data_IF_875737761369
#
_entry.id   IF_875737761369
#
_cell.length_a   1.000
_cell.length_b   1.000
_cell.length_c   1.000
_cell.angle_alpha   90.00
_cell.angle_beta   90.00
_cell.angle_gamma   90.00
#
_symmetry.space_group_name_H-M   'P 1'
#
loop_
_entity.id
_entity.type
_entity.pdbx_description
1 polymer ?
#
# COMPACT_ATOMS: atom_id res chain seq x y z
N UNK A 1 -17.87 7.46 -23.21
CA UNK A 1 -18.19 6.31 -23.51
C UNK A 1 -17.36 5.22 -22.38
N UNK A 2 -15.97 5.70 -22.80
CA UNK A 2 -14.73 4.94 -22.33
C UNK A 2 -14.89 4.52 -20.30
N UNK A 3 -15.42 5.06 -19.68
CA UNK A 3 -15.97 5.12 -18.34
C UNK A 3 -16.37 3.66 -18.29
N UNK A 4 -17.88 3.81 -19.09
CA UNK A 4 -18.58 2.46 -18.82
C UNK A 4 -18.23 1.42 -19.30
N UNK A 5 -17.23 0.98 -20.54
CA UNK A 5 -16.64 0.20 -20.72
C UNK A 5 -15.58 -0.60 -19.71
N UNK A 6 -14.54 0.79 -19.29
CA UNK A 6 -14.11 0.01 -18.39
C UNK A 6 -14.72 -0.58 -16.66
N UNK A 7 -15.52 -0.18 -16.26
CA UNK A 7 -16.32 -0.05 -14.93
C UNK A 7 -16.96 -2.18 -15.44
N UNK A 8 -17.64 -2.22 -16.90
CA UNK A 8 -17.72 -3.05 -17.21
C UNK A 8 -16.72 -4.15 -17.48
N UNK A 9 -15.50 -4.11 -18.00
CA UNK A 9 -14.47 -5.25 -17.92
C UNK A 9 -13.99 -5.48 -16.91
N UNK A 10 -13.82 -4.21 -15.61
CA UNK A 10 -13.41 -4.58 -14.22
C UNK A 10 -14.41 -5.58 -13.66
N UNK A 11 -15.98 -5.50 -13.76
CA UNK A 11 -16.71 -6.39 -13.23
C UNK A 11 -16.91 -7.62 -14.01
N UNK A 12 -16.45 -7.80 -15.30
CA UNK A 12 -15.91 -8.94 -15.77
C UNK A 12 -14.95 -9.87 -15.34
N UNK A 13 -13.54 -9.18 -14.95
CA UNK A 13 -12.56 -9.70 -14.71
C UNK A 13 -12.89 -10.17 -13.39
N UNK A 14 -13.10 -9.83 -12.51
CA UNK A 14 -13.68 -9.77 -10.94
C UNK A 14 -14.67 -11.47 -11.00
N UNK A 15 -15.34 -11.18 -12.35
CA UNK A 15 -16.52 -12.98 -11.71
C UNK A 15 -15.65 -13.71 -12.23
N UNK A 16 -14.67 -13.49 -13.25
CA UNK A 16 -14.08 -14.92 -13.57
C UNK A 16 -12.56 -15.47 -12.87
N UNK A 17 -12.38 -14.78 -11.74
CA UNK A 17 -11.70 -15.55 -10.45
C UNK A 17 -12.31 -16.19 -10.21
N UNK A 18 -11.97 -17.40 -9.82
CA UNK A 18 -12.34 -18.93 -9.22
C UNK A 18 -12.50 -18.84 -7.71
N UNK A 19 -11.83 -18.00 -7.15
CA UNK A 19 -11.78 -17.46 -5.42
C UNK A 19 -13.11 -17.16 -5.30
N UNK A 20 -13.53 -15.91 -6.14
CA UNK A 20 -15.06 -15.12 -6.10
C UNK A 20 -15.86 -15.83 -5.93
N UNK A 21 -15.81 -17.53 -6.32
CA UNK A 21 -17.03 -18.23 -6.64
C UNK A 21 -17.36 -19.05 -5.22
N UNK A 22 -15.91 -19.18 -4.59
CA UNK A 22 -16.20 -19.75 -3.40
C UNK A 22 -16.48 -18.68 -2.36
N UNK A 23 -16.75 -17.35 -2.19
CA UNK A 23 -16.92 -16.43 -0.84
C UNK A 23 -18.08 -15.67 -1.36
N UNK A 24 -18.88 -16.41 -2.23
CA UNK A 24 -20.57 -16.55 -2.03
C UNK A 24 -21.21 -16.77 -1.18
N UNK A 25 -20.75 -17.38 0.23
CA UNK A 25 -21.50 -17.44 1.22
C UNK A 25 -20.89 -17.56 2.57
N UNK A 26 -20.29 -16.19 2.78
CA UNK A 26 -20.46 -16.08 4.41
C UNK A 26 -20.73 -14.47 4.90
N UNK A 27 -21.06 -13.82 5.24
CA UNK A 27 -21.66 -12.25 6.40
C UNK A 27 -20.58 -12.82 6.74
N UNK A 28 -19.47 -12.30 7.04
CA UNK A 28 -18.79 -11.93 8.30
C UNK A 28 -17.07 -11.74 7.86
N UNK A 29 -16.45 -10.45 8.02
CA UNK A 29 -15.28 -9.83 7.57
C UNK A 29 -14.75 -10.80 8.56
N UNK A 30 -13.25 -11.43 8.98
CA UNK A 30 -12.59 -11.88 9.80
C UNK A 30 -11.62 -10.94 9.89
N UNK A 31 -11.53 -9.76 10.97
CA UNK A 31 -10.91 -8.71 10.86
C UNK A 31 -9.25 -9.28 11.61
N UNK A 32 -8.82 -10.32 11.16
CA UNK A 32 -7.26 -10.99 10.98
C UNK A 32 -6.37 -11.50 10.06
N UNK A 33 -5.25 -11.12 9.55
CA UNK A 33 -4.99 -11.74 8.47
C UNK A 33 -4.29 -13.26 9.19
N UNK A 34 -5.35 -14.06 9.01
CA UNK A 34 -5.30 -16.10 9.36
C UNK A 34 -4.58 -16.68 8.82
N UNK A 35 -3.95 -16.13 7.75
CA UNK A 35 -3.24 -17.22 6.50
C UNK A 35 -1.48 -15.97 7.53
N UNK A 36 -0.49 -17.05 8.13
CA UNK A 36 1.02 -16.59 8.54
C UNK A 36 1.37 -16.42 7.01
N UNK A 37 1.49 -15.14 6.53
CA UNK A 37 2.43 -15.28 4.75
C UNK A 37 3.44 -15.48 4.95
N UNK A 38 3.88 -15.38 6.41
CA UNK A 38 5.56 -15.50 6.76
C UNK A 38 6.02 -16.75 6.44
N UNK A 39 7.37 -17.52 6.49
CA UNK A 39 7.72 -19.31 5.90
C UNK A 39 7.85 -19.71 7.57
N UNK A 40 7.98 -18.58 8.68
CA UNK A 40 8.44 -19.22 10.23
C UNK A 40 8.67 -17.75 11.12
N UNK A 41 8.08 -18.07 12.28
CA UNK A 41 8.34 -16.74 13.43
C UNK A 41 9.65 -16.33 13.04
N UNK A 42 10.81 -16.85 12.89
CA UNK A 42 11.77 -16.19 12.96
C UNK A 42 12.10 -15.69 11.48
N UNK A 43 11.67 -15.84 10.33
CA UNK A 43 11.52 -15.22 9.34
C UNK A 43 10.13 -13.58 9.39
N UNK A 44 9.29 -14.08 10.09
CA UNK A 44 8.51 -12.51 10.78
C UNK A 44 9.31 -11.95 11.62
N UNK A 45 10.12 -12.33 12.43
CA UNK A 45 10.52 -11.54 13.60
C UNK A 45 11.74 -10.62 12.39
N UNK A 46 12.37 -10.98 11.95
CA UNK A 46 13.36 -10.80 10.65
C UNK A 46 13.18 -9.40 9.84
N UNK A 47 11.86 -9.74 9.09
CA UNK A 47 11.14 -9.37 8.31
C UNK A 47 10.61 -7.41 8.91
N UNK A 48 10.55 -8.23 10.51
CA UNK A 48 9.58 -6.60 11.15
C UNK A 48 10.85 -6.35 11.79
N UNK A 49 12.20 -6.64 12.58
CA UNK A 49 13.41 -6.04 12.38
C UNK A 49 13.42 -5.38 11.43
N UNK A 50 13.76 -5.99 10.25
CA UNK A 50 14.21 -5.00 9.28
C UNK A 50 13.57 -3.72 8.54
N UNK A 51 12.01 -3.98 8.99
CA UNK A 51 10.95 -3.08 8.28
C UNK A 51 10.98 -1.95 9.56
N UNK A 52 11.32 -2.54 10.29
CA UNK A 52 11.42 -1.30 11.46
C UNK A 52 12.78 -0.41 11.53
N UNK A 53 13.78 -1.33 11.29
CA UNK A 53 15.19 -0.37 11.15
C UNK A 53 14.96 0.39 9.68
N UNK A 54 14.47 0.33 8.80
CA UNK A 54 13.98 0.73 7.63
C UNK A 54 13.36 2.44 7.71
N UNK A 55 12.13 2.02 8.63
CA UNK A 55 11.21 3.09 9.10
C UNK A 55 12.07 4.45 9.73
N UNK A 56 13.17 3.46 10.85
CA UNK A 56 13.66 4.53 11.83
C UNK A 56 14.25 5.71 10.87
N UNK A 57 15.12 4.99 9.71
CA UNK A 57 16.06 5.09 8.28
C UNK A 57 15.51 6.17 7.90
N UNK A 58 13.99 6.17 7.26
CA UNK A 58 13.46 7.46 6.75
C UNK A 58 12.70 8.00 7.44
N UNK A 59 12.18 7.78 8.79
CA UNK A 59 11.93 8.97 9.18
C UNK A 59 13.34 10.43 9.86
N UNK A 60 14.32 9.56 10.23
CA UNK A 60 15.51 10.35 10.23
C UNK A 60 15.45 11.15 8.92
N UNK A 61 15.63 10.57 7.94
CA UNK A 61 15.71 11.53 6.44
C UNK A 61 14.47 12.86 6.55
N UNK A 62 13.54 11.95 6.88
CA UNK A 62 12.24 12.85 7.08
C UNK A 62 12.51 14.24 8.07
N UNK A 63 13.12 14.08 9.27
CA UNK A 63 13.31 14.90 10.15
C UNK A 63 14.26 16.32 9.75
N UNK A 64 15.18 15.54 8.40
CA UNK A 64 16.31 16.19 8.14
C UNK A 64 16.45 17.23 7.25
N UNK A 65 15.11 16.89 6.31
CA UNK A 65 14.84 17.59 4.97
C UNK A 65 13.25 17.73 5.42
N UNK A 66 13.19 19.05 5.73
CA UNK A 66 11.69 20.46 6.11
C UNK A 66 11.05 20.32 4.72
N UNK A 67 11.87 20.27 3.59
CA UNK A 67 10.90 20.44 2.24
C UNK A 67 10.38 18.79 2.27
N UNK A 68 10.94 17.83 2.47
CA UNK A 68 10.02 16.60 2.43
C UNK A 68 9.04 16.75 3.48
N UNK A 69 9.29 17.45 4.76
CA UNK A 69 8.06 17.24 5.88
C UNK A 69 6.88 17.87 5.42
N UNK A 70 6.86 19.30 4.88
CA UNK A 70 6.44 20.04 4.50
C UNK A 70 5.37 19.29 3.39
N UNK A 71 5.90 18.47 2.12
CA UNK A 71 5.24 17.88 1.27
C UNK A 71 4.08 16.28 1.83
N UNK A 72 4.51 16.01 2.75
CA UNK A 72 3.60 14.78 3.94
C UNK A 72 3.07 14.87 4.63
N UNK A 73 2.96 16.51 4.83
CA UNK A 73 1.94 17.18 5.60
C UNK A 73 0.81 17.81 5.31
N UNK A 74 0.64 17.87 3.88
CA UNK A 74 0.24 18.39 2.64
C UNK A 74 -1.04 16.93 2.34
N UNK A 75 -2.75 17.77 2.36
CA UNK A 75 -3.56 16.63 2.55
C UNK A 75 -3.64 16.35 0.79
N UNK A 76 -3.63 17.07 0.27
CA UNK A 76 -3.41 16.95 -1.16
C UNK A 76 -2.47 16.92 -2.40
N UNK A 77 -1.78 16.48 -2.99
CA UNK A 77 -1.02 16.35 -3.85
C UNK A 77 -1.29 17.14 -5.38
N UNK A 78 -0.32 18.36 -6.18
CA UNK A 78 -0.36 18.60 -7.40
C UNK A 78 0.86 18.12 -7.91
N UNK A 79 1.08 18.18 -9.23
CA UNK A 79 1.86 17.98 -9.79
C UNK A 79 3.67 18.24 -9.83
N UNK A 80 3.51 19.58 -9.18
CA UNK A 80 4.79 20.38 -9.01
C UNK A 80 5.27 20.03 -7.13
N UNK A 81 4.02 19.21 -6.56
CA UNK A 81 4.47 18.16 -5.58
C UNK A 81 5.04 16.97 -5.57
N UNK A 82 5.01 16.69 -6.42
CA UNK A 82 5.71 15.10 -6.89
C UNK A 82 6.56 15.37 -8.01
N UNK A 83 6.65 16.60 -8.27
CA UNK A 83 8.27 17.18 -8.74
C UNK A 83 9.14 17.42 -8.23
N UNK A 84 8.85 18.50 -6.75
CA UNK A 84 9.71 18.39 -5.76
C UNK A 84 9.90 17.49 -4.76
N UNK A 85 9.45 16.43 -5.02
CA UNK A 85 9.50 14.58 -3.82
C UNK A 85 10.48 14.53 -4.61
N UNK A 86 10.81 14.53 -5.94
CA UNK A 86 11.48 13.81 -6.61
C UNK A 86 12.88 14.30 -6.67
N UNK A 87 12.80 16.29 -6.82
CA UNK A 87 14.14 16.80 -6.91
C UNK A 87 14.92 16.35 -5.22
N UNK A 88 13.98 15.73 -4.62
CA UNK A 88 14.25 15.71 -3.05
C UNK A 88 15.19 14.38 -2.70
N UNK A 89 14.99 13.44 -3.69
CA UNK A 89 15.24 12.05 -3.55
C UNK A 89 16.55 11.99 -4.12
N UNK A 90 16.94 12.78 -5.14
CA UNK A 90 18.06 13.08 -6.01
C UNK A 90 19.65 13.57 -5.20
#
# INVERSE_FOLDING_TARGET
MIKKQFLNTYKKINQLDPNNAKHARQGSVPDEPSANIYRSKEDEKLIKDFHYAKFQENLSKTKKNNKLKELIEKEDWNEEDVKALLDSLN
#
